data_IF_545549092428
#
_entry.id   IF_545549092428
#
_cell.length_a   1.000
_cell.length_b   1.000
_cell.length_c   1.000
_cell.angle_alpha   90.00
_cell.angle_beta   90.00
_cell.angle_gamma   90.00
#
_symmetry.space_group_name_H-M   'P 1'
#
loop_
_entity.id
_entity.type
_entity.pdbx_description
1 polymer ?
#
# COMPACT_ATOMS: atom_id res chain seq x y z
N UNK A 1 -44.21 45.78 -41.94
CA UNK A 1 -44.61 45.44 -43.26
C UNK A 1 -43.50 45.35 -44.25
N UNK A 2 -43.47 45.12 -45.23
CA UNK A 2 -42.38 45.04 -46.35
C UNK A 2 -40.50 44.89 -46.31
N UNK A 3 -40.02 43.79 -47.11
CA UNK A 3 -40.27 42.99 -48.00
C UNK A 3 -38.80 42.39 -47.97
N UNK A 4 -39.06 41.12 -48.62
CA UNK A 4 -38.11 40.42 -49.24
C UNK A 4 -37.24 41.21 -50.39
N UNK A 5 -35.78 40.27 -50.43
CA UNK A 5 -35.28 40.35 -51.51
C UNK A 5 -34.36 39.46 -51.72
N UNK A 6 -34.21 38.46 -53.36
CA UNK A 6 -34.36 37.23 -53.27
C UNK A 6 -32.62 36.97 -53.56
N UNK A 7 -31.83 35.46 -53.54
CA UNK A 7 -31.51 35.50 -54.77
C UNK A 7 -29.78 35.24 -55.30
N UNK A 8 -28.72 34.67 -54.61
CA UNK A 8 -28.29 33.36 -55.75
C UNK A 8 -27.39 32.57 -54.66
N UNK A 9 -27.14 31.73 -54.66
CA UNK A 9 -26.58 30.63 -55.65
C UNK A 9 -25.54 30.13 -55.48
N UNK A 10 -25.25 28.71 -55.12
CA UNK A 10 -23.81 27.91 -55.48
C UNK A 10 -24.05 26.81 -54.68
N UNK A 11 -24.40 25.59 -55.42
CA UNK A 11 -24.74 24.21 -55.28
C UNK A 11 -23.28 23.48 -54.70
N UNK A 12 -22.79 23.47 -53.39
CA UNK A 12 -21.60 22.40 -53.69
C UNK A 12 -21.86 21.36 -53.67
N UNK A 13 -21.29 20.72 -54.45
CA UNK A 13 -21.43 18.96 -54.68
C UNK A 13 -20.27 18.40 -53.69
N UNK A 14 -20.75 17.69 -52.61
CA UNK A 14 -19.91 17.14 -52.07
C UNK A 14 -19.69 15.87 -52.37
N UNK A 15 -18.15 16.05 -52.55
CA UNK A 15 -17.75 14.89 -53.25
C UNK A 15 -17.32 14.04 -51.96
N UNK A 16 -17.82 13.02 -51.78
CA UNK A 16 -17.92 11.94 -50.44
C UNK A 16 -16.47 10.91 -51.02
N UNK A 17 -15.22 11.02 -50.94
CA UNK A 17 -14.37 10.29 -50.63
C UNK A 17 -14.64 9.71 -49.65
N UNK A 18 -14.66 8.51 -49.96
CA UNK A 18 -15.02 7.35 -49.31
C UNK A 18 -13.45 7.00 -49.41
N UNK A 19 -12.60 7.08 -48.42
CA UNK A 19 -10.74 6.28 -47.69
C UNK A 19 -11.80 5.03 -47.24
N UNK A 20 -11.22 4.10 -48.11
CA UNK A 20 -10.54 2.84 -47.46
C UNK A 20 -9.66 2.58 -47.26
N UNK A 21 -9.70 2.99 -45.59
CA UNK A 21 -8.69 2.75 -44.77
C UNK A 21 -8.87 0.87 -44.90
N UNK A 22 -7.60 0.46 -45.53
CA UNK A 22 -7.62 -0.92 -45.42
C UNK A 22 -6.89 -1.39 -43.40
N UNK A 23 -7.81 -1.37 -43.01
CA UNK A 23 -7.46 -1.95 -41.60
C UNK A 23 -6.62 -3.08 -41.74
N UNK A 24 -5.13 -2.71 -41.99
CA UNK A 24 -4.07 -4.10 -41.89
C UNK A 24 -4.31 -4.68 -40.32
N UNK A 25 -4.91 -5.62 -40.00
CA UNK A 25 -4.60 -6.25 -38.36
C UNK A 25 -3.30 -5.77 -38.25
N UNK A 26 -3.11 -5.42 -37.00
CA UNK A 26 -2.11 -5.26 -36.03
C UNK A 26 -1.81 -6.97 -35.50
N UNK A 27 -0.76 -7.59 -35.77
CA UNK A 27 -0.77 -8.80 -35.71
C UNK A 27 -0.49 -8.68 -34.05
N UNK A 28 -1.13 -8.84 -33.30
CA UNK A 28 -0.87 -8.60 -32.14
C UNK A 28 0.16 -9.73 -31.44
N UNK A 29 1.47 -9.05 -30.89
CA UNK A 29 2.64 -9.88 -30.59
C UNK A 29 2.50 -10.77 -29.77
N UNK A 30 2.35 -12.05 -30.02
CA UNK A 30 1.98 -13.52 -29.18
C UNK A 30 3.13 -13.10 -28.24
N UNK A 31 2.74 -13.27 -27.28
CA UNK A 31 3.24 -13.49 -25.38
C UNK A 31 4.13 -14.78 -25.58
N UNK A 32 5.35 -14.55 -25.04
CA UNK A 32 6.50 -15.76 -24.91
C UNK A 32 6.67 -16.11 -23.87
N UNK A 33 6.37 -17.16 -23.62
CA UNK A 33 7.52 -17.89 -22.09
C UNK A 33 8.44 -17.50 -22.14
N UNK A 34 8.94 -16.39 -21.13
CA UNK A 34 10.54 -16.11 -21.20
C UNK A 34 10.98 -16.66 -20.33
N UNK A 35 10.56 -17.15 -19.22
CA UNK A 35 10.96 -17.75 -17.42
C UNK A 35 9.92 -18.69 -17.37
N UNK A 36 10.32 -19.83 -17.21
CA UNK A 36 9.42 -20.85 -16.15
C UNK A 36 10.37 -22.04 -14.88
N UNK A 37 9.73 -22.33 -14.29
CA UNK A 37 9.46 -23.49 -13.11
C UNK A 37 8.44 -24.11 -13.07
N UNK A 38 8.74 -25.47 -14.04
CA UNK A 38 7.49 -26.31 -13.91
C UNK A 38 7.49 -27.20 -12.73
N UNK A 39 5.91 -27.56 -12.26
CA UNK A 39 5.77 -28.02 -11.39
C UNK A 39 6.13 -29.55 -11.20
N UNK A 40 7.10 -30.44 -12.15
CA UNK A 40 7.78 -31.86 -12.11
C UNK A 40 8.51 -31.82 -10.92
N UNK A 41 8.36 -32.51 -9.42
CA UNK A 41 9.17 -33.27 -8.34
C UNK A 41 8.70 -32.09 -7.35
N UNK A 42 7.63 -31.19 -7.29
CA UNK A 42 7.57 -29.99 -6.97
C UNK A 42 6.30 -30.46 -5.62
N UNK A 43 6.17 -30.07 -4.75
CA UNK A 43 5.05 -30.46 -3.60
C UNK A 43 4.07 -29.92 -3.96
N UNK A 44 2.90 -30.21 -4.77
CA UNK A 44 1.64 -29.36 -4.62
C UNK A 44 0.73 -29.10 -3.82
N UNK A 45 0.90 -29.56 -2.49
CA UNK A 45 -0.41 -29.19 -1.39
C UNK A 45 0.57 -28.24 -0.52
N UNK A 46 1.06 -27.03 -1.22
CA UNK A 46 1.04 -25.70 -0.13
C UNK A 46 0.55 -24.89 -0.28
N UNK A 47 -0.38 -24.53 1.32
CA UNK A 47 -1.50 -23.84 1.06
C UNK A 47 -0.99 -22.07 0.71
N UNK A 48 -2.15 -21.76 0.14
CA UNK A 48 -1.73 -20.06 0.00
C UNK A 48 -1.50 -19.41 1.61
N UNK A 49 -1.90 -19.53 2.67
CA UNK A 49 -2.55 -19.13 3.80
C UNK A 49 -2.54 -17.65 4.05
N UNK A 50 -3.32 -17.17 2.94
CA UNK A 50 -3.52 -15.57 2.80
C UNK A 50 -3.00 -15.01 2.02
N UNK A 51 -1.22 -15.32 1.72
CA UNK A 51 -0.58 -15.17 0.72
C UNK A 51 0.17 -15.39 0.52
N UNK A 52 1.23 -15.75 -0.77
CA UNK A 52 2.47 -16.12 -0.86
C UNK A 52 3.39 -15.86 -1.90
N UNK A 53 4.56 -15.88 -2.54
CA UNK A 53 5.47 -14.86 -3.49
C UNK A 53 6.06 -15.60 -3.72
N UNK A 54 6.75 -14.80 -4.75
CA UNK A 54 8.18 -15.46 -5.48
C UNK A 54 9.21 -13.94 -6.03
N UNK A 55 10.87 -14.08 -5.41
CA UNK A 55 11.26 -13.38 -6.61
C UNK A 55 11.53 -13.75 -7.75
N UNK A 56 12.42 -13.02 -8.83
CA UNK A 56 12.78 -13.46 -10.23
C UNK A 56 13.38 -11.89 -10.85
N UNK A 57 14.05 -12.58 -11.67
CA UNK A 57 15.02 -11.82 -12.38
C UNK A 57 14.93 -11.87 -13.69
N UNK A 58 14.48 -10.79 -14.56
CA UNK A 58 14.19 -11.10 -15.98
C UNK A 58 15.81 -10.80 -16.75
N UNK A 59 16.40 -11.66 -17.68
CA UNK A 59 17.57 -11.06 -18.33
C UNK A 59 17.21 -9.71 -19.07
N UNK A 60 16.64 -9.44 -19.96
CA UNK A 60 16.43 -8.44 -20.63
C UNK A 60 15.09 -7.80 -20.26
N UNK A 61 14.84 -6.76 -20.71
CA UNK A 61 14.15 -5.66 -20.66
C UNK A 61 12.55 -6.69 -20.78
N UNK A 62 11.45 -6.27 -20.34
CA UNK A 62 10.31 -7.01 -20.73
C UNK A 62 8.98 -6.20 -20.50
N UNK A 63 8.17 -6.12 -21.57
CA UNK A 63 6.42 -5.60 -21.63
C UNK A 63 5.57 -6.88 -20.72
N UNK A 64 5.85 -7.33 -19.45
CA UNK A 64 5.20 -8.64 -18.42
C UNK A 64 3.14 -8.07 -18.63
N UNK A 65 3.01 -9.34 -19.44
CA UNK A 65 1.30 -9.52 -19.69
C UNK A 65 0.86 -10.35 -18.51
N UNK A 66 1.60 -11.21 -18.21
CA UNK A 66 0.86 -12.20 -17.08
C UNK A 66 2.20 -13.12 -16.16
N UNK A 67 1.52 -13.70 -15.09
CA UNK A 67 2.54 -14.35 -14.49
C UNK A 67 1.87 -15.29 -14.23
N UNK A 68 1.59 -16.92 -14.40
CA UNK A 68 1.15 -17.75 -14.21
C UNK A 68 2.12 -18.84 -13.31
N UNK A 69 0.81 -19.12 -12.68
CA UNK A 69 1.10 -20.09 -11.26
C UNK A 69 0.51 -21.36 -11.36
N UNK A 70 1.43 -22.62 -10.78
CA UNK A 70 0.75 -23.78 -10.46
C UNK A 70 0.15 -24.06 -9.28
N UNK A 71 -1.47 -23.98 -9.86
CA UNK A 71 -2.48 -24.21 -8.94
C UNK A 71 -3.50 -25.48 -8.38
N UNK A 72 -3.57 -26.00 -7.26
CA UNK A 72 -4.33 -27.09 -7.26
C UNK A 72 -5.54 -26.82 -6.35
N UNK A 73 -6.76 -26.39 -6.66
CA UNK A 73 -8.13 -26.39 -6.02
C UNK A 73 -8.13 -27.09 -4.51
N UNK A 74 -8.59 -26.80 -3.84
CA UNK A 74 -8.84 -26.94 -2.50
C UNK A 74 -10.25 -27.42 -1.80
N UNK A 75 -11.34 -27.39 -2.78
CA UNK A 75 -12.59 -27.39 -2.20
C UNK A 75 -13.34 -25.84 -2.28
N UNK A 76 -14.73 -25.57 -2.84
CA UNK A 76 -14.87 -23.86 -2.80
C UNK A 76 -14.81 -23.49 -3.58
N UNK A 77 -15.48 -22.62 -4.02
CA UNK A 77 -15.05 -21.26 -5.14
C UNK A 77 -13.75 -20.01 -4.69
N UNK A 78 -12.54 -20.28 -5.11
CA UNK A 78 -11.89 -19.34 -4.05
C UNK A 78 -11.73 -18.24 -5.31
N UNK A 79 -11.23 -16.60 -4.57
CA UNK A 79 -10.23 -15.71 -5.97
C UNK A 79 -9.11 -15.41 -5.61
N UNK A 80 -8.30 -15.19 -6.70
CA UNK A 80 -6.61 -14.93 -6.01
C UNK A 80 -6.47 -13.29 -6.77
N UNK A 81 -5.61 -13.08 -5.54
CA UNK A 81 -5.40 -11.47 -7.04
C UNK A 81 -3.52 -11.60 -6.82
N UNK A 82 -3.06 -11.37 -7.89
CA UNK A 82 -1.41 -11.00 -7.90
C UNK A 82 -1.07 -9.86 -7.30
N UNK A 83 0.10 -9.20 -6.47
CA UNK A 83 0.75 -8.27 -6.24
C UNK A 83 1.86 -8.41 -7.39
N UNK A 84 2.47 -7.62 -8.17
CA UNK A 84 4.30 -7.48 -8.90
C UNK A 84 4.57 -6.41 -8.35
N UNK A 85 5.70 -6.36 -7.55
CA UNK A 85 6.82 -5.77 -6.74
C UNK A 85 7.97 -5.78 -7.51
N UNK A 86 8.74 -4.09 -7.01
CA UNK A 86 9.91 -4.18 -7.78
C UNK A 86 10.96 -4.54 -6.84
N UNK A 87 12.11 -5.22 -7.09
CA UNK A 87 12.73 -5.82 -5.77
C UNK A 87 12.62 -6.90 -5.69
N UNK A 88 13.27 -7.37 -4.50
CA UNK A 88 13.21 -9.06 -3.44
C UNK A 88 12.76 -9.16 -2.27
N UNK A 89 11.13 -9.61 -2.06
CA UNK A 89 10.70 -10.05 -1.13
C UNK A 89 9.53 -8.82 -1.26
N UNK A 90 8.33 -8.92 -0.33
CA UNK A 90 6.74 -8.05 0.17
C UNK A 90 7.30 -6.88 0.57
N UNK A 91 7.81 -6.52 0.76
CA UNK A 91 7.98 -5.34 1.47
C UNK A 91 8.68 -4.01 -0.08
N UNK A 92 9.09 -4.84 -1.02
CA UNK A 92 9.34 -4.08 -2.09
C UNK A 92 8.21 -2.88 -2.33
N UNK A 93 8.61 -1.70 -3.57
CA UNK A 93 7.68 -0.85 -3.66
C UNK A 93 6.48 -1.33 -5.00
N UNK A 94 4.82 -1.80 -4.72
CA UNK A 94 4.30 -2.84 -5.93
C UNK A 94 4.56 -1.58 -7.17
N UNK A 95 4.88 -2.23 -8.29
CA UNK A 95 4.24 -2.14 -9.72
C UNK A 95 2.94 -2.55 -10.69
N UNK A 96 2.32 -3.37 -10.36
CA UNK A 96 0.76 -3.56 -10.71
C UNK A 96 0.33 -4.83 -10.02
N UNK A 97 -1.63 -4.34 -9.98
CA UNK A 97 -1.88 -5.42 -9.20
C UNK A 97 -2.75 -6.59 -10.82
N UNK A 98 -2.76 -7.60 -10.87
CA UNK A 98 -3.34 -8.08 -11.87
C UNK A 98 -5.34 -8.42 -11.84
N UNK A 99 -5.58 -8.70 -12.70
CA UNK A 99 -7.50 -8.94 -12.81
C UNK A 99 -7.19 -10.61 -12.14
N UNK A 100 -8.35 -10.35 -10.89
CA UNK A 100 -8.72 -11.60 -10.19
C UNK A 100 -8.84 -12.87 -11.13
N UNK A 101 -8.34 -13.75 -10.47
CA UNK A 101 -8.30 -15.40 -11.03
C UNK A 101 -9.12 -16.22 -9.83
N UNK A 102 -10.74 -16.94 -10.46
CA UNK A 102 -11.34 -17.88 -9.60
C UNK A 102 -10.85 -19.14 -10.11
N UNK A 103 -10.41 -19.77 -8.41
CA UNK A 103 -10.12 -21.47 -8.59
C UNK A 103 -10.94 -22.25 -7.86
N UNK A 104 -11.84 -22.82 -7.93
CA UNK A 104 -12.66 -23.50 -7.73
C UNK A 104 -13.35 -24.88 -7.67
N UNK A 105 -14.65 -25.29 -7.28
CA UNK A 105 -15.19 -26.81 -7.88
C UNK A 105 -15.11 -27.31 -8.93
N UNK A 106 -14.44 -27.93 -9.70
CA UNK A 106 -13.92 -28.33 -11.06
C UNK A 106 -13.21 -27.60 -11.81
N UNK A 107 -12.56 -26.67 -11.22
CA UNK A 107 -11.15 -26.29 -11.81
C UNK A 107 -10.50 -27.66 -11.80
N UNK A 108 -9.29 -27.81 -12.97
CA UNK A 108 -8.53 -28.38 -12.91
C UNK A 108 -7.19 -27.99 -12.33
N UNK A 109 -6.11 -28.96 -11.76
CA UNK A 109 -5.12 -28.47 -11.16
C UNK A 109 -4.44 -28.01 -12.46
N UNK A 110 -3.85 -26.86 -12.23
CA UNK A 110 -3.03 -26.27 -13.82
C UNK A 110 -2.64 -25.26 -13.26
N UNK A 111 -2.26 -24.56 -15.00
CA UNK A 111 -1.72 -23.03 -14.98
C UNK A 111 -2.66 -21.95 -14.25
N UNK A 112 -2.70 -21.58 -13.63
CA UNK A 112 -3.90 -19.62 -13.21
C UNK A 112 -2.78 -18.87 -13.54
N UNK A 113 -3.19 -18.18 -14.99
CA UNK A 113 -2.37 -16.83 -15.36
C UNK A 113 -3.31 -15.70 -14.47
N UNK A 114 -2.25 -15.36 -14.31
CA UNK A 114 -2.92 -13.46 -13.70
C UNK A 114 -1.65 -12.66 -14.40
N UNK A 115 -3.10 -12.23 -15.28
CA UNK A 115 -2.89 -10.80 -16.59
C UNK A 115 -2.91 -9.20 -15.79
N UNK A 116 -1.38 -8.74 -15.79
CA UNK A 116 -1.43 -7.35 -16.18
C UNK A 116 -1.73 -5.96 -17.07
N UNK A 117 -2.23 -5.07 -16.70
CA UNK A 117 -2.33 -3.82 -17.74
C UNK A 117 -0.95 -3.65 -18.28
N UNK A 118 -0.35 -3.91 -18.84
CA UNK A 118 1.41 -3.87 -19.37
C UNK A 118 2.39 -3.25 -18.54
N UNK A 119 3.21 -3.99 -17.77
CA UNK A 119 3.93 -3.73 -17.37
C UNK A 119 5.50 -3.56 -17.52
N UNK A 120 5.99 -2.88 -17.59
CA UNK A 120 7.43 -2.76 -18.19
C UNK A 120 8.36 -2.78 -16.87
N UNK A 121 9.08 -4.03 -17.41
CA UNK A 121 9.70 -4.91 -16.24
C UNK A 121 11.42 -4.47 -16.84
N UNK A 122 12.68 -3.93 -16.34
CA UNK A 122 13.93 -3.72 -16.83
C UNK A 122 14.36 -5.48 -16.17
N UNK A 123 15.55 -5.66 -17.47
CA UNK A 123 16.69 -6.69 -17.60
C UNK A 123 17.65 -6.85 -16.53
N UNK A 124 17.57 -7.70 -15.34
CA UNK A 124 18.90 -7.54 -14.48
C UNK A 124 18.62 -7.01 -13.33
N UNK A 125 17.16 -6.52 -12.81
CA UNK A 125 16.31 -6.02 -12.20
C UNK A 125 15.59 -7.39 -11.59
N UNK A 126 15.81 -7.67 -10.09
CA UNK A 126 15.25 -8.65 -9.39
C UNK A 126 13.02 -8.10 -8.98
N UNK A 127 12.32 -8.67 -8.96
CA UNK A 127 10.92 -8.36 -9.02
C UNK A 127 10.33 -9.57 -7.95
N UNK A 128 9.47 -9.11 -7.30
CA UNK A 128 8.79 -10.13 -6.60
C UNK A 128 7.52 -9.97 -6.94
N UNK A 129 6.59 -11.63 -7.48
CA UNK A 129 4.93 -11.64 -7.48
C UNK A 129 4.51 -11.61 -5.61
N UNK A 130 3.32 -11.73 -5.48
CA UNK A 130 2.45 -12.51 -4.34
C UNK A 130 0.96 -12.35 -4.67
N UNK A 131 1.11 -13.94 -4.44
CA UNK A 131 -0.22 -13.99 -4.86
C UNK A 131 -1.39 -14.30 -3.57
N UNK A 132 -2.35 -13.73 -3.29
CA UNK A 132 -2.87 -13.38 -2.15
C UNK A 132 -4.50 -13.68 -2.18
N UNK A 133 -4.87 -14.80 -1.21
CA UNK A 133 -6.70 -14.99 -1.10
C UNK A 133 -7.33 -13.71 -0.90
N UNK A 134 -8.59 -13.96 -1.25
CA UNK A 134 -9.77 -13.29 -1.26
C UNK A 134 -10.92 -14.20 -0.41
N UNK A 135 -10.88 -15.13 -0.30
CA UNK A 135 -11.39 -15.93 0.56
C UNK A 135 -11.38 -16.72 1.66
N UNK A 136 -11.72 -17.28 2.43
CA UNK A 136 -11.06 -18.35 3.59
C UNK A 136 -11.17 -20.11 2.70
N UNK A 137 -11.41 -20.08 1.71
CA UNK A 137 -11.20 -21.81 1.38
C UNK A 137 -9.35 -21.04 0.09
N UNK A 138 -8.92 -22.02 0.63
CA UNK A 138 -7.48 -21.84 0.08
C UNK A 138 -7.22 -23.09 -1.02
N UNK A 139 -6.57 -22.42 -2.46
CA UNK A 139 -6.05 -23.41 -3.20
C UNK A 139 -4.44 -23.88 -2.51
N UNK A 140 -3.97 -24.58 -3.55
CA UNK A 140 -2.17 -24.78 -2.73
C UNK A 140 -1.88 -24.62 -4.06
N UNK A 141 -0.41 -24.69 -3.96
CA UNK A 141 0.81 -24.64 -5.02
C UNK A 141 1.48 -25.39 -5.08
N UNK A 142 2.34 -25.36 -6.66
CA UNK A 142 3.40 -26.43 -6.51
C UNK A 142 4.41 -25.52 -5.88
N UNK A 143 5.24 -26.17 -4.74
CA UNK A 143 6.40 -25.50 -4.56
C UNK A 143 8.12 -26.52 -4.84
N UNK A 144 8.83 -26.18 -5.30
CA UNK A 144 9.89 -27.02 -5.55
C UNK A 144 11.39 -26.90 -4.42
N UNK A 145 11.93 -27.52 -4.87
CA UNK A 145 13.02 -26.98 -4.05
C UNK A 145 14.05 -26.16 -5.18
N UNK A 146 14.94 -25.10 -4.21
CA UNK A 146 15.99 -24.34 -5.31
C UNK A 146 15.63 -24.66 -6.76
N UNK A 147 14.85 -24.70 -7.62
CA UNK A 147 14.96 -24.70 -9.22
C UNK A 147 15.13 -23.63 -9.72
N UNK A 148 14.92 -22.51 -9.41
CA UNK A 148 15.37 -21.05 -9.99
C UNK A 148 16.56 -20.14 -9.45
N UNK A 149 17.63 -20.27 -9.75
CA UNK A 149 18.88 -20.13 -9.55
C UNK A 149 18.84 -18.22 -8.54
N UNK A 150 18.96 -17.80 -7.65
CA UNK A 150 18.21 -16.71 -7.13
C UNK A 150 16.66 -16.36 -6.92
N UNK A 151 16.18 -17.07 -7.16
CA UNK A 151 14.67 -17.31 -6.79
C UNK A 151 14.82 -17.59 -5.46
N UNK A 152 13.36 -16.77 -4.77
CA UNK A 152 13.02 -16.47 -3.23
C UNK A 152 11.59 -16.53 -2.65
N UNK A 153 11.20 -17.60 -2.21
CA UNK A 153 9.65 -17.61 -1.66
C UNK A 153 9.74 -16.97 -0.49
N UNK A 154 8.60 -16.72 -0.83
CA UNK A 154 7.82 -15.79 0.52
C UNK A 154 6.81 -16.49 1.36
N UNK A 155 7.03 -16.34 2.00
CA UNK A 155 5.67 -16.90 3.13
C UNK A 155 4.82 -15.24 3.74
N UNK A 156 3.90 -15.18 4.51
CA UNK A 156 3.33 -14.73 5.40
C UNK A 156 3.82 -14.97 7.02
N UNK A 157 4.30 -14.10 7.84
CA UNK A 157 5.17 -14.19 9.11
C UNK A 157 6.10 -15.29 8.91
N UNK A 158 6.69 -15.65 8.15
CA UNK A 158 8.81 -15.53 7.60
C UNK A 158 9.28 -14.48 7.60
N UNK A 159 9.99 -14.22 8.33
CA UNK A 159 11.15 -13.40 8.65
C UNK A 159 12.15 -12.95 7.76
N UNK A 160 12.62 -14.14 7.20
CA UNK A 160 13.45 -14.51 5.78
C UNK A 160 12.92 -15.11 4.68
N UNK A 161 13.46 -14.65 3.36
CA UNK A 161 12.59 -15.21 2.55
C UNK A 161 13.79 -16.38 2.45
N UNK A 162 12.80 -17.67 1.82
CA UNK A 162 13.22 -19.09 1.73
C UNK A 162 14.42 -19.24 0.48
N UNK A 163 15.33 -19.18 0.71
CA UNK A 163 16.40 -19.44 -1.04
C UNK A 163 16.37 -20.90 -1.11
N UNK A 164 16.04 -21.40 -0.21
CA UNK A 164 16.06 -23.34 -0.60
C UNK A 164 14.49 -24.20 -1.68
N UNK A 165 13.71 -22.87 -1.87
CA UNK A 165 12.16 -23.36 -2.10
C UNK A 165 12.07 -22.34 -3.50
N UNK A 166 10.86 -23.06 -4.28
CA UNK A 166 10.40 -21.91 -5.24
C UNK A 166 9.38 -22.59 -5.57
N UNK A 167 8.47 -21.55 -6.08
CA UNK A 167 6.88 -22.05 -6.78
C UNK A 167 7.03 -22.53 -8.34
N UNK A 168 6.72 -23.11 -8.35
CA UNK A 168 6.29 -23.33 -9.93
C UNK A 168 5.48 -21.85 -10.46
N UNK A 169 5.88 -21.75 -11.54
CA UNK A 169 5.57 -20.21 -12.04
C UNK A 169 5.83 -20.15 -13.31
N UNK A 170 5.63 -19.54 -13.89
CA UNK A 170 5.40 -18.92 -15.80
C UNK A 170 5.83 -17.23 -15.55
N UNK A 171 6.37 -16.65 -16.54
CA UNK A 171 6.30 -15.09 -17.05
C UNK A 171 6.30 -15.39 -18.64
N UNK A 172 4.83 -14.17 -18.77
CA UNK A 172 4.98 -14.40 -20.04
C UNK A 172 4.67 -12.63 -20.00
N UNK A 173 5.42 -12.78 -21.66
CA UNK A 173 5.14 -11.04 -22.06
C UNK A 173 5.97 -10.57 -23.42
N UNK A 174 6.19 -10.30 -23.89
CA UNK A 174 6.97 -8.79 -25.19
C UNK A 174 8.22 -8.96 -24.66
N UNK A 175 9.73 -9.02 -25.07
CA UNK A 175 11.02 -8.61 -24.98
C UNK A 175 10.65 -7.13 -25.50
N UNK A 176 11.05 -6.40 -24.40
CA UNK A 176 11.15 -5.12 -24.67
C UNK A 176 12.64 -4.37 -25.39
N UNK A 177 12.40 -4.80 -26.69
CA UNK A 177 13.29 -4.35 -27.94
C UNK A 177 14.55 -3.26 -27.72
N UNK A 178 15.60 -3.95 -27.23
CA UNK A 178 16.78 -3.15 -27.06
C UNK A 178 17.37 -1.91 -28.11
N UNK A 179 16.32 -1.50 -28.93
CA UNK A 179 16.50 0.44 -29.34
C UNK A 179 15.26 1.11 -28.01
N UNK A 180 14.61 0.20 -27.18
CA UNK A 180 14.05 1.30 -26.38
C UNK A 180 15.13 1.23 -24.85
N UNK A 181 16.37 2.28 -25.37
CA UNK A 181 17.53 2.43 -24.12
C UNK A 181 16.97 3.35 -23.19
N UNK A 182 16.76 2.92 -21.97
CA UNK A 182 16.64 3.14 -20.43
C UNK A 182 17.72 2.73 -19.97
N UNK A 183 18.19 1.90 -19.97
CA UNK A 183 19.73 1.15 -19.34
C UNK A 183 20.96 2.20 -19.75
N UNK A 184 21.22 3.17 -18.75
CA UNK A 184 22.54 3.82 -18.48
C UNK A 184 22.74 4.64 -16.94
N UNK A 185 22.76 4.04 -15.83
CA UNK A 185 23.96 4.29 -14.88
C UNK A 185 23.05 3.50 -14.12
N UNK A 186 24.03 2.76 -13.70
CA UNK A 186 23.56 1.57 -12.11
C UNK A 186 25.40 0.93 -12.09
N UNK A 187 25.83 1.56 -10.87
CA UNK A 187 27.10 1.38 -10.98
C UNK A 187 27.46 -0.46 -10.41
N UNK A 188 28.64 -1.05 -10.42
CA UNK A 188 28.40 -2.48 -10.87
C UNK A 188 28.66 -2.93 -9.18
N UNK A 189 27.99 -3.78 -8.83
CA UNK A 189 27.73 -4.94 -7.19
C UNK A 189 29.23 -4.84 -7.03
N UNK A 190 29.33 -4.78 -5.70
CA UNK A 190 30.37 -5.01 -4.83
C UNK A 190 31.21 -6.48 -4.42
N UNK A 191 32.19 -6.43 -4.40
CA UNK A 191 32.97 -7.84 -4.42
C UNK A 191 32.17 -8.34 -3.04
N UNK A 192 31.89 -10.05 -2.93
CA UNK A 192 31.37 -10.51 -2.12
C UNK A 192 32.36 -11.71 -1.18
N UNK A 193 33.81 -11.04 -0.93
CA UNK A 193 34.87 -11.46 -0.78
C UNK A 193 35.11 -11.58 1.06
N UNK A 194 34.60 -10.84 1.87
CA UNK A 194 35.56 -10.87 3.59
C UNK A 194 34.24 -11.78 4.43
N UNK A 195 34.71 -12.31 5.49
CA UNK A 195 34.14 -12.97 6.32
C UNK A 195 34.09 -12.05 7.11
N UNK A 196 32.81 -11.53 7.23
CA UNK A 196 32.41 -10.46 8.76
C UNK A 196 32.99 -10.91 9.91
N UNK A 197 33.53 -10.21 10.84
CA UNK A 197 34.39 -9.94 12.04
C UNK A 197 33.10 -9.87 13.20
N UNK A 198 32.49 -10.93 13.45
CA UNK A 198 31.20 -10.37 14.26
C UNK A 198 31.80 -9.48 15.24
N UNK A 199 31.26 -8.17 15.82
CA UNK A 199 31.41 -7.51 16.76
C UNK A 199 31.26 -7.88 17.99
N UNK A 200 31.93 -7.81 18.80
CA UNK A 200 31.42 -7.78 20.32
C UNK A 200 30.29 -7.29 20.99
N UNK A 201 29.41 -8.45 21.72
CA UNK A 201 27.56 -7.87 21.59
C UNK A 201 27.93 -6.27 22.05
N UNK A 202 28.89 -6.25 23.12
CA UNK A 202 28.70 -4.72 23.86
C UNK A 202 28.86 -3.28 22.69
N UNK A 203 29.81 -3.93 21.96
CA UNK A 203 29.61 -3.07 20.79
C UNK A 203 28.58 -2.94 19.96
N UNK A 204 27.96 -4.43 19.39
CA UNK A 204 26.74 -4.57 18.52
C UNK A 204 25.43 -3.30 19.64
N UNK A 205 25.53 -3.84 20.62
CA UNK A 205 24.50 -3.29 21.60
C UNK A 205 24.49 -1.60 21.80
N UNK A 206 25.90 -0.98 21.52
CA UNK A 206 25.72 0.31 21.59
C UNK A 206 25.37 0.85 20.15
N UNK A 207 25.95 0.21 19.14
CA UNK A 207 25.80 0.50 17.83
C UNK A 207 24.56 0.77 17.65
N UNK A 208 23.34 -0.32 18.23
CA UNK A 208 22.36 -0.63 18.07
C UNK A 208 21.76 0.40 18.24
N UNK A 209 21.80 0.86 19.69
CA UNK A 209 21.59 2.40 20.49
C UNK A 209 21.85 3.55 19.83
N UNK A 210 22.94 3.59 18.99
CA UNK A 210 23.33 5.07 18.43
C UNK A 210 22.76 5.03 16.84
N UNK A 211 22.54 3.65 16.62
CA UNK A 211 21.44 4.10 14.97
C UNK A 211 20.01 4.03 15.74
N UNK A 212 19.66 3.50 16.49
CA UNK A 212 18.44 3.75 17.17
C UNK A 212 18.24 5.49 17.01
N UNK A 213 18.99 5.85 18.09
CA UNK A 213 19.43 7.26 18.79
C UNK A 213 19.52 8.29 16.89
N UNK A 214 19.86 7.67 15.78
CA UNK A 214 19.97 8.35 14.66
C UNK A 214 19.05 8.39 13.69
N UNK A 215 18.20 7.49 13.67
CA UNK A 215 16.59 7.27 13.56
C UNK A 215 15.38 8.03 13.53
N UNK A 216 14.99 8.25 12.65
CA UNK A 216 14.04 9.70 12.61
C UNK A 216 12.55 9.02 13.42
N UNK A 217 12.14 9.79 14.51
CA UNK A 217 10.85 9.64 15.25
C UNK A 217 9.55 9.75 13.99
N UNK A 218 8.69 8.42 14.25
CA UNK A 218 7.12 8.25 13.62
C UNK A 218 6.33 8.19 14.78
N UNK A 219 5.36 9.74 14.71
CA UNK A 219 3.81 9.04 15.70
C UNK A 219 3.14 9.03 14.83
N UNK A 220 2.23 7.64 15.14
CA UNK A 220 1.03 7.33 14.31
C UNK A 220 0.31 7.96 15.00
N UNK A 221 -1.00 8.43 14.49
CA UNK A 221 -1.66 9.73 15.85
C UNK A 221 -3.34 9.56 14.60
N UNK A 222 -4.33 8.72 15.62
CA UNK A 222 -5.16 8.44 14.74
C UNK A 222 -6.43 7.90 15.64
N UNK A 223 -7.43 7.28 15.13
CA UNK A 223 -8.41 6.40 15.81
C UNK A 223 -7.89 5.08 15.55
N UNK A 224 -8.93 4.10 15.60
CA UNK A 224 -9.11 2.70 15.60
C UNK A 224 -8.66 2.09 14.22
N UNK A 225 -8.01 2.81 13.34
CA UNK A 225 -6.99 2.55 12.43
C UNK A 225 -6.04 2.82 12.21
N UNK A 226 -5.93 3.51 13.27
CA UNK A 226 -4.07 3.67 13.45
C UNK A 226 -4.27 2.93 14.72
N UNK A 227 -5.24 2.78 15.61
CA UNK A 227 -4.49 1.41 16.86
C UNK A 227 -4.43 0.16 16.47
N UNK A 228 -5.42 -0.59 15.16
CA UNK A 228 -5.85 -1.60 15.22
C UNK A 228 -5.51 -3.14 16.25
N UNK A 229 -6.52 -2.55 17.06
CA UNK A 229 -6.26 -3.85 17.89
C UNK A 229 -6.92 -4.97 17.71
N UNK A 230 -6.80 -5.96 17.99
CA UNK A 230 -7.14 -7.47 17.53
C UNK A 230 -8.61 -7.63 17.26
N UNK A 231 -9.07 -6.50 16.38
CA UNK A 231 -10.67 -6.96 16.08
C UNK A 231 -10.86 -8.24 15.23
N UNK A 232 -10.00 -8.26 14.52
CA UNK A 232 -10.01 -9.94 13.91
C UNK A 232 -8.58 -10.96 13.17
N UNK A 233 -7.59 -10.60 14.07
CA UNK A 233 -6.47 -11.93 14.42
C UNK A 233 -5.37 -11.69 13.23
N UNK A 234 -5.93 -10.81 12.06
CA UNK A 234 -4.88 -10.79 10.87
C UNK A 234 -3.99 -9.73 10.66
N UNK A 235 -4.46 -8.56 11.32
CA UNK A 235 -3.74 -7.37 10.82
C UNK A 235 -3.37 -6.78 12.37
N UNK A 236 -2.92 -7.56 13.17
CA UNK A 236 -2.29 -6.26 14.06
C UNK A 236 -1.39 -5.59 14.33
N UNK A 237 -1.62 -4.85 14.08
CA UNK A 237 -0.66 -3.78 14.22
C UNK A 237 -0.76 -2.98 12.75
N UNK A 238 -1.42 -3.09 12.21
CA UNK A 238 -2.18 -2.54 10.62
C UNK A 238 -0.67 -2.17 10.11
N UNK A 239 -1.12 -1.29 9.58
CA UNK A 239 -0.44 -0.80 8.60
C UNK A 239 1.11 -0.43 9.10
N UNK A 240 1.37 -0.31 10.06
CA UNK A 240 2.48 0.18 11.60
C UNK A 240 3.22 -1.42 11.41
N UNK A 241 2.89 -2.37 11.09
CA UNK A 241 3.61 -3.84 11.11
C UNK A 241 4.12 -3.68 9.44
N UNK A 242 3.08 -3.68 8.93
CA UNK A 242 4.07 -3.85 7.58
C UNK A 242 5.26 -2.88 7.23
N UNK A 243 5.09 -1.50 7.98
CA UNK A 243 6.10 -0.25 7.79
C UNK A 243 7.58 -0.91 8.67
N UNK A 244 6.94 -1.67 10.34
CA UNK A 244 8.25 -1.74 10.70
C UNK A 244 8.68 -3.30 10.64
N UNK A 245 8.56 -4.11 9.48
CA UNK A 245 9.11 -5.19 8.74
C UNK A 245 9.83 -4.83 7.57
N UNK A 246 9.42 -3.79 7.22
CA UNK A 246 10.26 -2.92 5.91
C UNK A 246 11.94 -3.00 6.53
N UNK A 247 13.16 -3.58 6.34
CA UNK A 247 14.32 -3.23 6.59
C UNK A 247 14.77 -1.45 6.15
N UNK A 248 14.37 -1.47 4.81
CA UNK A 248 14.78 0.01 4.41
C UNK A 248 13.96 1.54 5.38
N UNK A 249 12.84 1.30 6.31
CA UNK A 249 12.19 2.04 6.72
C UNK A 249 12.67 1.75 8.10
N UNK A 250 12.55 0.73 8.93
CA UNK A 250 13.20 0.17 9.98
C UNK A 250 14.78 0.65 10.19
N UNK A 251 15.15 0.93 9.13
CA UNK A 251 16.40 1.50 9.18
C UNK A 251 16.37 2.79 9.61
N UNK A 252 15.33 3.30 9.00
CA UNK A 252 15.26 4.92 8.98
C UNK A 252 14.85 5.55 10.15
N UNK A 253 13.51 4.73 10.54
CA UNK A 253 12.62 5.35 11.12
C UNK A 253 12.33 4.35 12.30
N UNK A 254 11.65 5.06 13.37
CA UNK A 254 10.97 4.47 14.37
C UNK A 254 9.91 4.56 15.00
N UNK A 255 9.22 3.89 14.88
CA UNK A 255 7.86 4.44 15.73
C UNK A 255 7.62 4.79 17.11
N UNK A 256 7.25 5.85 17.87
CA UNK A 256 7.12 6.37 19.19
C UNK A 256 5.59 6.71 19.76
N UNK A 257 5.40 6.77 20.88
CA UNK A 257 3.84 7.41 21.29
C UNK A 257 3.94 6.36 22.57
N UNK A 258 2.48 7.00 22.95
CA UNK A 258 1.80 6.17 24.63
C UNK A 258 1.26 5.46 25.14
N UNK A 259 0.95 4.63 23.72
CA UNK A 259 0.02 3.52 23.66
C UNK A 259 1.16 2.51 23.05
N UNK A 260 1.70 1.36 23.99
CA UNK A 260 1.91 0.11 23.14
C UNK A 260 1.14 -0.55 22.82
N UNK A 261 1.22 -2.10 22.80
CA UNK A 261 -0.11 -3.31 22.75
C UNK A 261 -0.21 -3.59 23.76
N UNK A 262 -0.17 -2.99 24.57
CA UNK A 262 -0.31 -3.20 26.12
C UNK A 262 -1.34 -3.47 26.61
N UNK A 263 -2.49 -3.41 25.96
CA UNK A 263 -4.19 -3.33 26.62
C UNK A 263 -4.76 -4.60 26.48
N UNK A 264 -4.46 -5.24 25.56
CA UNK A 264 -5.03 -7.01 25.21
C UNK A 264 -3.51 -8.00 25.45
N UNK A 265 -3.71 -7.95 26.78
CA UNK A 265 -3.70 -9.91 27.22
C UNK A 265 -2.10 -10.27 27.55
N UNK A 266 -2.19 -11.27 28.43
CA UNK A 266 -0.93 -11.62 28.77
C UNK A 266 0.04 -12.72 28.06
N UNK A 267 -0.68 -12.81 26.60
CA UNK A 267 0.10 -13.56 25.61
C UNK A 267 1.23 -12.38 25.04
N UNK A 268 2.36 -12.88 25.38
CA UNK A 268 3.47 -13.11 24.33
C UNK A 268 2.64 -13.71 23.22
N UNK A 269 2.17 -13.51 22.41
CA UNK A 269 2.21 -13.47 20.75
C UNK A 269 3.62 -13.16 20.26
N UNK A 270 4.56 -14.18 20.23
CA UNK A 270 6.15 -13.37 19.51
C UNK A 270 5.64 -12.91 18.33
N UNK A 271 4.27 -12.75 17.87
CA UNK A 271 4.28 -12.67 16.04
C UNK A 271 4.45 -11.40 15.71
N UNK A 272 6.17 -11.17 15.35
CA UNK A 272 6.52 -9.75 14.19
C UNK A 272 5.93 -8.73 13.99
N UNK A 273 6.51 -7.60 15.38
CA UNK A 273 6.68 -6.33 15.35
C UNK A 273 7.65 -6.27 16.72
N UNK A 274 9.27 -5.70 16.27
CA UNK A 274 10.15 -5.14 17.20
C UNK A 274 9.19 -4.57 18.03
N UNK A 275 9.80 -4.81 19.40
CA UNK A 275 8.67 -4.65 20.66
C UNK A 275 9.19 -2.50 20.21
N UNK A 276 9.96 -2.11 20.09
CA UNK A 276 10.34 -0.79 19.75
C UNK A 276 9.70 -0.45 18.88
N UNK A 277 8.63 -0.52 17.99
CA UNK A 277 8.27 -0.24 16.97
C UNK A 277 6.72 -0.35 16.99
N UNK A 278 6.16 -0.94 18.75
CA UNK A 278 4.78 -1.17 18.69
C UNK A 278 4.06 0.26 18.92
N UNK A 279 4.72 1.44 19.29
CA UNK A 279 4.01 2.68 19.66
C UNK A 279 3.19 3.22 18.65
N UNK A 280 2.33 4.35 19.34
CA UNK A 280 1.33 4.84 18.83
C UNK A 280 0.39 5.81 19.76
N UNK A 281 -0.37 6.62 18.97
CA UNK A 281 -1.16 7.18 19.40
C UNK A 281 -2.40 7.44 19.05
N UNK A 282 -2.54 6.43 18.12
CA UNK A 282 -4.14 6.26 18.05
C UNK A 282 -5.07 5.44 19.34
N UNK A 283 -6.42 5.46 19.14
CA UNK A 283 -7.47 4.81 20.00
C UNK A 283 -8.18 4.66 19.39
N UNK A 284 -8.89 3.18 19.69
CA UNK A 284 -10.03 2.85 19.24
C UNK A 284 -11.38 3.64 19.76
N UNK A 285 -12.29 4.47 18.49
CA UNK A 285 -13.40 4.73 19.37
C UNK A 285 -13.21 6.15 19.38
N UNK A 286 -11.55 6.98 19.24
CA UNK A 286 -11.48 8.20 19.59
C UNK A 286 -12.00 8.83 18.42
N UNK A 287 -12.16 10.26 18.68
CA UNK A 287 -12.52 11.65 18.07
C UNK A 287 -11.89 12.59 17.83
N UNK A 288 -11.78 13.63 17.10
CA UNK A 288 -10.98 14.32 17.81
C UNK A 288 -11.04 15.20 18.88
N UNK A 289 -12.35 15.79 19.18
CA UNK A 289 -13.14 16.42 20.45
C UNK A 289 -13.13 15.83 21.90
N UNK A 290 -12.85 13.94 21.57
CA UNK A 290 -13.07 13.10 22.56
C UNK A 290 -15.08 12.77 22.35
N UNK A 291 -14.82 11.68 22.92
CA UNK A 291 -16.69 10.60 22.66
C UNK A 291 -16.96 11.34 23.84
N UNK A 292 -18.57 11.80 24.06
CA UNK A 292 -19.34 12.04 25.26
C UNK A 292 -18.39 12.71 25.97
N UNK A 293 -17.21 14.10 25.56
CA UNK A 293 -17.10 15.14 26.69
C UNK A 293 -15.73 14.22 27.03
N UNK A 294 -15.20 13.04 27.03
CA UNK A 294 -14.67 12.52 27.60
C UNK A 294 -12.91 12.62 26.72
N UNK A 295 -12.06 13.25 27.54
CA UNK A 295 -10.97 13.87 27.44
C UNK A 295 -10.03 12.83 26.97
N UNK A 296 -9.80 11.46 27.23
CA UNK A 296 -9.22 10.42 27.02
C UNK A 296 -9.48 9.82 25.73
N UNK A 297 -10.95 9.75 25.11
CA UNK A 297 -10.88 9.47 23.71
C UNK A 297 -10.79 10.61 22.63
N UNK A 298 -9.89 11.79 23.05
CA UNK A 298 -9.91 13.23 22.16
C UNK A 298 -8.23 12.62 21.46
N UNK A 299 -8.35 12.77 19.93
CA UNK A 299 -6.73 12.84 19.38
C UNK A 299 -6.28 13.63 19.64
N UNK A 300 -6.96 15.12 20.00
CA UNK A 300 -6.31 16.05 20.42
C UNK A 300 -5.46 15.79 21.60
N UNK A 301 -5.92 15.29 22.50
CA UNK A 301 -5.55 15.16 24.11
C UNK A 301 -4.67 13.86 24.08
N UNK A 302 -4.63 13.05 22.98
CA UNK A 302 -3.40 11.61 22.83
C UNK A 302 -2.54 12.19 22.22
N UNK A 303 -2.70 12.88 21.38
CA UNK A 303 -1.26 13.68 20.75
C UNK A 303 -0.82 14.34 22.10
N UNK A 304 -0.91 15.59 22.60
CA UNK A 304 -0.21 16.06 23.83
C UNK A 304 0.12 15.15 24.75
N UNK A 305 -0.76 13.75 25.15
CA UNK A 305 -0.05 13.09 26.68
C UNK A 305 0.79 12.40 25.29
N UNK A 306 1.03 11.63 24.57
CA UNK A 306 2.21 11.46 23.72
C UNK A 306 3.35 11.92 23.72
N UNK A 307 3.13 13.31 23.39
CA UNK A 307 4.21 13.98 23.38
C UNK A 307 5.58 14.45 25.17
N UNK A 308 4.76 14.49 25.91
CA UNK A 308 4.68 14.24 27.06
C UNK A 308 5.87 12.99 27.67
N UNK A 309 5.59 12.06 27.04
CA UNK A 309 6.30 10.59 27.25
C UNK A 309 7.63 10.30 26.05
N UNK A 310 7.40 11.55 24.84
CA UNK A 310 8.86 10.95 23.70
C UNK A 310 9.73 12.75 23.62
N UNK A 311 10.45 12.60 24.07
CA UNK A 311 11.69 13.79 23.84
C UNK A 311 11.45 14.87 22.28
N UNK A 312 11.29 14.21 21.08
CA UNK A 312 10.98 14.59 20.04
C UNK A 312 10.46 13.46 18.97
N UNK A 313 9.76 14.72 18.17
CA UNK A 313 8.90 13.87 17.08
C UNK A 313 9.14 14.84 16.02
N UNK A 314 9.73 13.55 14.71
CA UNK A 314 9.99 13.97 13.30
C UNK A 314 9.18 13.96 12.62
N UNK A 315 8.42 12.77 12.49
CA UNK A 315 7.03 12.58 12.15
C UNK A 315 5.59 12.46 12.76
N UNK A 316 5.06 13.30 12.32
CA UNK A 316 3.21 12.49 12.66
C UNK A 316 2.84 12.29 11.60
N UNK A 317 2.06 10.91 11.51
CA UNK A 317 1.47 10.22 10.51
C UNK A 317 0.06 10.37 10.85
N UNK A 318 -1.18 11.23 10.66
CA UNK A 318 -2.30 11.40 11.07
C UNK A 318 -3.33 10.84 10.14
N UNK A 319 -3.99 10.23 10.75
CA UNK A 319 -5.50 9.21 9.97
C UNK A 319 -6.54 9.54 10.87
N UNK A 320 -7.54 10.91 10.82
CA UNK A 320 -8.10 10.70 11.85
C UNK A 320 -9.78 11.23 11.72
N UNK A 321 -10.50 11.33 12.15
CA UNK A 321 -12.37 11.72 11.90
C UNK A 321 -13.28 10.67 11.49
N UNK A 322 -12.77 9.46 11.57
CA UNK A 322 -13.41 8.62 11.17
C UNK A 322 -14.77 8.04 12.33
N UNK A 323 -14.28 8.63 13.35
CA UNK A 323 -15.60 8.61 14.33
C UNK A 323 -15.86 9.60 14.75
N UNK A 324 -15.47 10.23 14.85
CA UNK A 324 -16.58 11.81 14.44
C UNK A 324 -17.75 12.03 13.24
N UNK A 325 -17.39 11.37 12.06
CA UNK A 325 -18.16 11.03 10.68
C UNK A 325 -19.65 10.07 11.45
N UNK A 326 -18.84 8.80 12.02
CA UNK A 326 -19.65 7.38 12.54
C UNK A 326 -20.94 7.60 13.63
N UNK A 327 -20.26 8.56 14.49
CA UNK A 327 -21.46 9.09 15.67
C UNK A 327 -21.88 9.73 15.32
N UNK A 328 -22.28 10.29 14.67
CA UNK A 328 -23.29 11.13 13.72
C UNK A 328 -24.02 12.30 14.44
N UNK A 329 -23.10 12.90 15.62
CA UNK A 329 -23.40 14.04 16.55
C UNK A 329 -23.48 15.20 16.18
N UNK A 330 -22.92 15.34 14.95
CA UNK A 330 -22.93 17.10 14.10
C UNK A 330 -24.13 16.94 13.40
N UNK A 331 -24.70 18.20 13.16
CA UNK A 331 -25.80 18.23 11.77
C UNK A 331 -25.29 18.11 10.40
N UNK A 332 -26.28 16.61 9.88
CA UNK A 332 -25.42 15.83 8.48
C UNK A 332 -24.72 17.00 7.75
N UNK A 333 -25.27 18.04 7.69
CA UNK A 333 -24.85 18.77 6.60
C UNK A 333 -23.44 19.83 6.65
N UNK A 334 -23.00 19.39 7.70
CA UNK A 334 -21.29 20.03 8.34
C UNK A 334 -20.46 19.26 9.07
N UNK A 335 -20.89 17.82 8.89
CA UNK A 335 -19.90 17.22 9.40
C UNK A 335 -18.54 16.73 8.84
N UNK A 336 -18.98 16.87 7.51
CA UNK A 336 -17.46 16.86 7.03
C UNK A 336 -16.87 17.89 6.92
N UNK A 337 -17.20 18.94 6.87
CA UNK A 337 -16.24 20.35 6.89
C UNK A 337 -15.98 20.56 8.18
N UNK A 338 -16.89 20.36 9.03
CA UNK A 338 -16.82 21.06 10.51
C UNK A 338 -15.44 19.77 11.44
N UNK A 339 -15.22 18.32 10.67
CA UNK A 339 -14.82 17.39 11.30
C UNK A 339 -13.22 17.52 10.36
N UNK A 340 -12.85 18.00 8.82
CA UNK A 340 -11.68 18.79 8.41
C UNK A 340 -11.15 20.05 9.60
N UNK A 341 -11.96 20.90 9.53
CA UNK A 341 -11.46 22.14 10.14
C UNK A 341 -10.81 21.87 11.64
N UNK A 342 -11.18 20.96 12.30
CA UNK A 342 -10.88 20.67 13.73
C UNK A 342 -9.41 19.80 13.09
N UNK A 343 -9.29 18.90 12.30
CA UNK A 343 -7.88 18.30 12.00
C UNK A 343 -6.80 19.18 11.39
N UNK A 344 -7.39 20.36 10.68
CA UNK A 344 -6.34 21.39 10.56
C UNK A 344 -5.82 22.31 11.65
N UNK A 345 -6.85 23.00 12.73
CA UNK A 345 -6.51 23.10 13.82
C UNK A 345 -5.72 22.22 14.61
N UNK A 346 -5.99 20.91 14.55
CA UNK A 346 -4.88 20.23 15.22
C UNK A 346 -3.15 20.71 14.48
N UNK A 347 -3.21 20.56 13.25
CA UNK A 347 -1.91 20.63 12.75
C UNK A 347 -1.68 21.98 12.93
N UNK A 348 -2.05 22.93 12.87
CA UNK A 348 -1.93 24.07 13.45
C UNK A 348 -1.47 24.21 14.66
N UNK A 349 -1.63 23.69 15.58
CA UNK A 349 -0.88 23.61 17.23
C UNK A 349 0.01 22.45 17.01
N UNK A 350 0.13 21.64 16.53
CA UNK A 350 1.73 20.75 16.34
C UNK A 350 2.27 21.54 15.84
N UNK A 351 1.93 22.77 14.55
CA UNK A 351 3.14 23.19 14.15
C UNK A 351 3.30 24.20 14.58
N UNK A 352 2.96 24.91 15.81
CA UNK A 352 3.06 25.76 16.35
C UNK A 352 4.27 25.64 17.67
N UNK A 353 3.77 24.20 18.06
CA UNK A 353 4.61 23.65 19.16
C UNK A 353 5.78 23.17 18.91
N UNK A 354 5.77 22.28 18.13
CA UNK A 354 6.97 20.72 17.50
C UNK A 354 7.63 21.58 16.36
N UNK A 355 8.72 20.96 15.76
CA UNK A 355 9.61 21.09 14.71
C UNK A 355 9.02 19.86 14.05
N UNK A 356 7.90 19.22 13.84
CA UNK A 356 7.46 18.17 13.37
C UNK A 356 7.47 18.16 11.73
N UNK A 357 7.48 17.10 11.15
CA UNK A 357 6.46 16.93 9.37
C UNK A 357 5.39 16.43 9.89
N UNK A 358 4.48 16.71 9.07
CA UNK A 358 2.89 16.25 9.62
C UNK A 358 2.75 15.71 8.20
N UNK A 359 2.32 14.52 8.15
CA UNK A 359 2.20 13.57 6.96
C UNK A 359 0.70 13.25 7.50
N UNK A 360 -0.43 14.02 6.79
CA UNK A 360 -1.75 13.34 6.69
C UNK A 360 -2.46 13.15 5.72
N UNK A 361 -3.19 12.16 6.33
CA UNK A 361 -3.58 11.14 5.10
C UNK A 361 -5.52 11.36 4.76
N UNK A 362 -6.24 11.76 3.68
CA UNK A 362 -7.88 11.47 3.70
C UNK A 362 -8.24 9.96 4.71
N UNK A 363 -9.07 10.11 4.51
CA UNK A 363 -9.85 8.75 5.50
C UNK A 363 -10.15 8.32 4.55
N UNK A 364 -10.04 6.43 4.33
CA UNK A 364 -10.12 5.53 3.39
C UNK A 364 -11.57 5.28 3.59
N UNK A 365 -12.31 5.04 2.33
CA UNK A 365 -13.45 4.68 1.96
C UNK A 365 -14.41 3.71 2.66
N UNK A 366 -15.68 3.54 2.96
CA UNK A 366 -16.13 2.60 3.87
C UNK A 366 -16.73 1.71 2.39
N UNK A 367 -17.16 0.70 3.12
CA UNK A 367 -17.93 -0.98 2.34
C UNK A 367 -19.27 -1.14 3.24
N UNK A 368 -20.54 -1.30 3.12
CA UNK A 368 -21.53 -1.91 3.93
C UNK A 368 -22.33 -1.02 4.94
N UNK A 369 -21.26 0.31 5.12
CA UNK A 369 -22.17 1.27 5.64
C UNK A 369 -23.16 1.97 5.36
N UNK A 370 -23.92 2.85 5.83
CA UNK A 370 -24.95 4.13 5.77
C UNK A 370 -24.27 4.04 4.40
N UNK A 371 -25.13 4.54 3.35
CA UNK A 371 -24.47 5.78 2.23
C UNK A 371 -24.66 7.06 2.45
N UNK A 372 -25.06 7.50 3.69
CA UNK A 372 -24.64 8.78 3.99
C UNK A 372 -22.94 8.87 4.56
N UNK A 373 -22.92 8.00 5.31
CA UNK A 373 -21.36 8.24 5.70
C UNK A 373 -20.35 8.41 4.71
N UNK A 374 -20.41 7.37 3.23
CA UNK A 374 -19.43 7.84 2.57
C UNK A 374 -19.95 9.01 1.87
N UNK A 375 -20.81 9.45 1.92
CA UNK A 375 -20.99 11.23 1.93
C UNK A 375 -19.86 12.35 2.76
N UNK A 376 -20.64 11.62 3.79
CA UNK A 376 -19.14 12.98 4.71
C UNK A 376 -18.02 12.56 4.67
N UNK A 377 -17.49 11.23 4.39
CA UNK A 377 -16.23 10.81 3.71
C UNK A 377 -15.45 11.91 2.94
N UNK A 378 -16.43 11.81 1.56
CA UNK A 378 -16.23 12.70 0.69
C UNK A 378 -16.13 13.92 0.79
N UNK A 379 -17.49 14.18 1.43
CA UNK A 379 -16.76 15.82 2.16
C UNK A 379 -15.95 16.47 2.81
N UNK A 380 -15.73 15.37 3.93
CA UNK A 380 -14.33 15.31 4.70
C UNK A 380 -12.97 15.76 3.96
N UNK A 381 -12.97 14.70 3.28
CA UNK A 381 -11.77 14.47 2.50
C UNK A 381 -11.22 15.62 1.54
N UNK A 382 -12.52 16.09 0.93
CA UNK A 382 -12.80 17.35 -0.20
C UNK A 382 -12.23 18.75 0.50
N UNK A 383 -13.34 18.52 2.00
CA UNK A 383 -12.33 19.46 2.60
C UNK A 383 -11.73 20.23 3.27
N UNK A 384 -10.88 18.80 3.78
CA UNK A 384 -9.42 18.69 4.22
C UNK A 384 -8.73 19.32 3.33
N UNK A 385 -8.52 18.68 2.25
CA UNK A 385 -7.80 18.66 0.74
C UNK A 385 -7.74 20.35 0.64
N UNK A 386 -8.80 21.17 0.62
CA UNK A 386 -8.92 22.18 0.48
C UNK A 386 -8.50 23.30 1.43
N UNK A 387 -8.58 23.06 2.53
CA UNK A 387 -7.98 23.58 3.59
C UNK A 387 -6.68 23.54 3.95
N UNK A 388 -6.11 22.45 3.59
CA UNK A 388 -4.41 21.93 3.24
C UNK A 388 -3.66 22.40 2.02
N UNK A 389 -4.41 22.83 0.88
CA UNK A 389 -4.08 23.69 0.01
C UNK A 389 -4.20 24.97 -0.05
N UNK A 390 -5.06 25.71 0.55
CA UNK A 390 -5.57 26.89 1.09
C UNK A 390 -4.10 27.36 1.99
N UNK A 391 -3.84 26.55 3.02
CA UNK A 391 -2.28 26.79 4.13
C UNK A 391 -1.10 27.00 3.31
N UNK A 392 -1.38 26.07 2.15
CA UNK A 392 0.03 25.80 1.58
C UNK A 392 0.58 27.09 0.37
N UNK A 393 -0.88 27.71 -0.29
CA UNK A 393 -1.07 28.51 -1.00
C UNK A 393 -0.67 29.76 -0.50
N UNK A 394 -1.37 30.10 0.74
CA UNK A 394 -1.31 31.56 1.45
C UNK A 394 -0.05 32.08 2.28
N UNK A 395 0.57 32.96 1.41
CA UNK A 395 1.85 33.79 2.00
C UNK A 395 1.96 34.05 3.68
N UNK A 396 0.68 34.07 3.99
CA UNK A 396 0.99 34.05 5.77
C UNK A 396 1.15 32.76 6.57
N UNK A 397 0.77 31.71 5.68
CA UNK A 397 1.43 30.22 6.63
C UNK A 397 1.68 29.30 5.79
N UNK A 398 2.36 29.82 4.10
CA UNK A 398 3.19 29.18 3.55
C UNK A 398 4.37 28.75 4.03
N UNK A 399 4.92 29.34 4.66
CA UNK A 399 6.45 29.60 4.56
C UNK A 399 6.80 28.45 5.94
N UNK A 400 5.81 28.51 7.00
CA UNK A 400 5.78 26.76 8.03
C UNK A 400 5.26 25.99 7.11
N UNK A 401 4.14 25.56 6.50
CA UNK A 401 3.12 24.75 5.91
C UNK A 401 4.06 24.03 5.24
N UNK A 402 4.75 24.47 4.32
CA UNK A 402 5.12 23.78 2.97
C UNK A 402 6.55 22.97 3.13
N UNK A 403 7.61 23.35 4.13
CA UNK A 403 8.57 22.25 4.68
C UNK A 403 7.82 21.62 5.70
N UNK A 404 6.99 21.28 6.02
CA UNK A 404 5.95 20.47 7.05
C UNK A 404 4.95 20.16 6.73
N UNK A 405 4.12 19.99 6.10
CA UNK A 405 3.02 19.55 5.63
C UNK A 405 2.96 18.63 4.53
N UNK A 406 2.64 17.57 4.51
CA UNK A 406 2.11 16.71 3.13
C UNK A 406 0.64 15.87 3.45
N UNK A 407 -0.26 15.87 2.62
CA UNK A 407 -1.20 15.22 2.13
C UNK A 407 -0.92 13.86 1.66
N UNK A 408 -1.83 12.91 2.12
CA UNK A 408 -1.59 11.47 1.58
C UNK A 408 -3.67 11.06 0.89
N UNK A 409 -3.27 11.46 -0.24
CA UNK A 409 -4.55 10.38 -0.75
C UNK A 409 -4.65 9.15 -0.51
N UNK A 410 -5.20 8.49 0.47
CA UNK A 410 -5.52 7.60 1.09
C UNK A 410 -6.97 6.46 0.21
N UNK A 411 -8.13 7.51 0.04
CA UNK A 411 -9.50 7.46 -0.33
C UNK A 411 -8.55 6.59 -1.69
N UNK A 412 -8.43 7.21 -2.69
CA UNK A 412 -8.22 7.07 -4.03
C UNK A 412 -7.49 5.93 -4.28
N UNK A 413 -6.36 5.72 -3.34
CA UNK A 413 -4.97 4.73 -2.91
C UNK A 413 -6.31 3.17 -2.95
N UNK A 414 -7.36 3.50 -2.28
CA UNK A 414 -7.88 2.28 -2.14
C UNK A 414 -8.34 1.90 -3.06
N UNK A 415 -9.22 2.62 -4.00
CA UNK A 415 -9.88 2.47 -5.29
C UNK A 415 -9.07 1.72 -6.10
N UNK A 416 -7.36 2.49 -6.51
CA UNK A 416 -6.77 2.50 -7.14
C UNK A 416 -6.12 0.75 -7.16
N UNK A 417 -5.98 0.65 -5.73
CA UNK A 417 -5.10 -0.84 -5.28
C UNK A 417 -6.34 -2.21 -5.57
N UNK A 418 -7.19 -1.92 -5.50
CA UNK A 418 -8.30 -3.13 -5.87
C UNK A 418 -9.35 -3.00 -6.79
N UNK A 419 -9.28 -2.21 -8.32
CA UNK A 419 -9.89 -2.24 -9.11
C UNK A 419 -11.00 -1.77 -8.77
N UNK A 420 -10.99 -0.31 -8.71
CA UNK A 420 -12.58 0.06 -8.19
C UNK A 420 -13.37 -1.04 -7.00
N UNK A 421 -12.83 -1.57 -6.44
CA UNK A 421 -13.28 -2.61 -5.15
C UNK A 421 -12.70 -2.42 -3.82
N UNK A 422 -12.80 -1.15 -2.74
CA UNK A 422 -12.15 -0.88 -2.37
C UNK A 422 -12.92 -2.09 -0.96
N UNK A 423 -14.49 -2.88 -1.04
CA UNK A 423 -14.51 -3.67 0.35
C UNK A 423 -13.51 -4.78 0.27
N UNK A 424 -12.79 -5.16 -0.79
CA UNK A 424 -11.87 -6.02 -0.71
C UNK A 424 -10.43 -5.96 0.10
N UNK A 425 -10.66 -4.60 0.46
CA UNK A 425 -9.45 -4.33 1.14
C UNK A 425 -10.07 -3.82 2.76
N UNK A 426 -10.97 -3.99 2.58
CA UNK A 426 -11.88 -4.01 4.56
C UNK A 426 -12.31 -5.16 4.94
N UNK A 427 -11.94 -4.95 5.93
CA UNK A 427 -12.83 -6.51 6.65
C UNK A 427 -14.17 -6.62 7.27
N UNK A 428 -14.52 -5.44 8.13
CA UNK A 428 -16.22 -5.11 8.81
C UNK A 428 -16.48 -4.08 7.76
N UNK A 429 -16.25 -3.47 6.54
CA UNK A 429 -16.54 -2.46 5.59
C UNK A 429 -16.04 -1.16 6.18
N UNK A 430 -15.14 -0.99 7.24
CA UNK A 430 -14.93 0.36 7.78
C UNK A 430 -13.18 0.12 8.16
N UNK A 431 -12.42 -1.13 8.84
CA UNK A 431 -11.16 -1.23 9.19
C UNK A 431 -10.30 -1.80 8.07
N UNK A 432 -9.37 -1.60 7.42
CA UNK A 432 -8.57 -2.34 6.89
C UNK A 432 -8.67 -3.52 7.16
N UNK A 433 -8.33 -4.60 5.70
CA UNK A 433 -7.73 -6.11 6.47
C UNK A 433 -6.09 -6.13 6.29
N UNK A 434 -5.50 -6.91 6.22
CA UNK A 434 -4.27 -7.24 5.95
C UNK A 434 -4.01 -6.64 4.43
N UNK A 435 -4.49 -6.39 3.84
CA UNK A 435 -4.34 -5.72 2.12
C UNK A 435 -5.04 -4.30 2.72
N UNK A 436 -5.52 -3.90 3.03
CA UNK A 436 -6.09 -2.63 3.44
C UNK A 436 -4.70 -1.92 4.21
N UNK A 437 -4.21 -2.31 5.17
CA UNK A 437 -3.01 -2.26 6.05
C UNK A 437 -1.76 -1.77 5.08
N UNK A 438 -1.32 -2.83 4.05
CA UNK A 438 -0.35 -3.06 2.94
C UNK A 438 -0.61 -1.70 1.71
N UNK A 439 -1.47 -1.17 1.50
CA UNK A 439 -1.64 -0.01 0.73
C UNK A 439 -1.71 1.24 1.72
N UNK A 440 -2.25 1.17 2.90
CA UNK A 440 -1.72 2.41 3.51
C UNK A 440 -0.24 1.80 3.88
N UNK A 441 0.63 1.46 4.34
CA UNK A 441 1.91 1.14 4.63
C UNK A 441 2.44 1.76 3.49
N UNK A 442 2.32 1.30 2.09
CA UNK A 442 3.04 1.65 1.10
C UNK A 442 2.55 3.29 0.86
N UNK A 443 1.54 3.47 0.88
CA UNK A 443 1.10 5.57 0.96
C UNK A 443 1.78 6.10 1.94
N UNK A 444 1.97 5.80 3.26
CA UNK A 444 2.76 6.38 4.08
C UNK A 444 4.16 6.22 3.70
N UNK A 445 4.98 5.60 3.59
CA UNK A 445 6.24 5.33 3.42
C UNK A 445 6.58 6.20 2.08
N UNK A 446 6.25 5.78 1.06
CA UNK A 446 6.20 6.75 -0.18
C UNK A 446 5.77 8.27 0.06
N UNK A 447 5.14 8.82 1.03
CA UNK A 447 5.16 10.34 1.20
C UNK A 447 5.94 10.72 2.38
N UNK A 448 6.70 9.57 3.12
CA UNK A 448 7.85 9.59 4.32
C UNK A 448 9.03 10.05 3.11
N UNK A 449 9.72 9.00 2.46
CA UNK A 449 10.50 9.05 1.72
C UNK A 449 10.81 10.15 0.73
N UNK A 450 9.43 10.79 0.36
CA UNK A 450 9.41 12.24 -0.62
C UNK A 450 8.85 13.54 0.25
N UNK A 451 9.39 13.26 1.40
CA UNK A 451 9.02 14.56 1.99
C UNK A 451 10.53 15.44 1.68
N UNK A 452 10.80 16.57 1.47
CA UNK A 452 11.95 17.28 1.87
C UNK A 452 12.39 17.49 3.18
N UNK A 453 13.82 16.71 3.10
CA UNK A 453 14.13 17.18 4.40
C UNK A 453 14.62 18.52 4.89
#
# INVERSE_FOLDING_TARGET
>A
MIAQANKAGRAWVLGTFAAFAAILPLAAAHAETLLSVGPEGCDGQVAIGGAVGQSFTPESGLDLQSVSVWMTPDGGDSGYDMFLLQGTGPSSPPLGLSQTVSVGDGTAAGWQAFSFDGVALAGGESYTFVVVGRSSSDATLAQCADAYAGGRAHRPGEEDLDAATDLAFQIEGTPLDGDSSVAAMLPPPADPGEPANALPPEIAARIAERDLAARKTVMPLGDSITDMPDVFGAAWGGYRKDMANDAAFAGLFRFIGSYGVYQYSNSPSPWDMPWDQRFHCGWSGATMDGYGGNPSTSIIQNYWKCRTVTTSVDYVLMHAGTNDLRNDRLPPNELGERTALRTVALMEGILQYSTSKIIVAQLIPQTGGSAKFNVNVIEYNTSLANMVAQKLADPATAWYWRPRVKMVDMYQAFFKWTGNQPAAALQDGLHPSLWGAQIMSYEWRAAMYTFPN
#
